data_IF_880111772715
#
_entry.id   IF_880111772715
#
_cell.length_a   1.000
_cell.length_b   1.000
_cell.length_c   1.000
_cell.angle_alpha   90.00
_cell.angle_beta   90.00
_cell.angle_gamma   90.00
#
_symmetry.space_group_name_H-M   'P 1'
#
loop_
_entity.id
_entity.type
_entity.pdbx_description
1 polymer ?
#
# COMPACT_ATOMS: atom_id res chain seq x y z
N UNK A 1 21.35 11.08 11.20
CA UNK A 1 21.12 9.77 11.36
C UNK A 1 19.89 8.95 10.84
N UNK A 2 20.04 7.85 11.05
CA UNK A 2 18.50 7.01 10.76
C UNK A 2 17.14 7.58 11.49
N UNK A 3 17.67 7.88 13.13
CA UNK A 3 16.67 8.00 14.12
C UNK A 3 16.20 9.40 13.23
N UNK A 4 16.63 10.60 13.00
CA UNK A 4 16.32 11.79 12.51
C UNK A 4 15.01 11.45 11.44
N UNK A 5 15.07 10.62 10.62
CA UNK A 5 14.42 9.96 9.59
C UNK A 5 13.26 9.73 9.98
N UNK A 6 13.62 8.08 10.58
CA UNK A 6 12.20 7.93 11.78
C UNK A 6 11.34 8.91 12.40
N UNK A 7 11.64 9.78 13.32
CA UNK A 7 11.22 10.80 14.21
C UNK A 7 10.56 11.77 12.91
N UNK A 8 11.27 12.01 11.39
CA UNK A 8 10.65 12.59 10.90
C UNK A 8 9.09 12.02 10.32
N UNK A 9 8.98 10.96 9.96
CA UNK A 9 8.23 10.19 9.20
C UNK A 9 7.02 10.08 10.66
N UNK A 10 7.13 9.85 11.83
CA UNK A 10 6.49 9.75 12.82
C UNK A 10 5.72 11.32 13.12
N UNK A 11 6.17 11.87 13.32
CA UNK A 11 5.72 12.97 13.30
C UNK A 11 4.79 13.85 12.60
N UNK A 12 5.28 13.53 10.89
CA UNK A 12 4.29 13.54 9.59
C UNK A 12 3.35 13.34 10.28
N UNK A 13 2.82 11.75 10.19
CA UNK A 13 2.00 11.16 10.70
C UNK A 13 1.12 11.61 11.38
N UNK A 14 1.75 11.76 12.68
CA UNK A 14 0.95 12.88 14.16
C UNK A 14 1.18 13.94 13.57
N UNK A 15 0.93 14.65 12.67
CA UNK A 15 0.35 16.09 12.29
C UNK A 15 -0.64 15.82 11.97
N UNK A 16 -1.71 14.59 11.09
CA UNK A 16 -2.35 14.20 10.29
C UNK A 16 -2.93 13.06 10.85
N UNK A 17 -4.11 13.39 12.81
CA UNK A 17 -3.93 12.17 13.15
C UNK A 17 -5.08 11.55 12.88
N UNK A 18 -6.01 12.09 12.15
CA UNK A 18 -7.49 11.31 11.58
C UNK A 18 -7.29 10.80 10.32
N UNK A 19 -5.95 10.92 9.18
CA UNK A 19 -5.24 10.47 8.04
C UNK A 19 -4.65 8.97 9.10
N UNK A 20 -3.83 9.26 9.80
CA UNK A 20 -3.02 7.95 10.55
C UNK A 20 -3.94 7.14 10.95
N UNK A 21 -5.47 7.70 11.76
CA UNK A 21 -5.86 6.89 12.58
C UNK A 21 -6.75 6.08 11.48
N UNK A 22 -7.35 6.58 10.41
CA UNK A 22 -7.93 6.01 9.18
C UNK A 22 -7.30 4.67 8.45
N UNK A 23 -5.90 5.20 8.05
CA UNK A 23 -4.79 4.22 7.59
C UNK A 23 -4.74 2.89 8.65
N UNK A 24 -4.66 3.34 9.68
CA UNK A 24 -4.84 1.95 11.20
C UNK A 24 -6.27 1.24 10.72
N UNK A 25 -6.96 1.95 11.10
CA UNK A 25 -7.94 1.32 10.58
C UNK A 25 -8.35 0.38 9.32
N UNK A 26 -8.24 1.08 8.10
CA UNK A 26 -7.93 0.32 7.07
C UNK A 26 -6.79 -0.90 6.56
N UNK A 27 -5.83 -0.96 7.54
CA UNK A 27 -4.88 -1.76 7.22
C UNK A 27 -5.62 -2.90 8.65
N UNK A 28 -6.07 -2.71 9.82
CA UNK A 28 -7.22 -3.79 10.15
C UNK A 28 -8.26 -4.49 9.29
N UNK A 29 -8.65 -3.74 8.80
CA UNK A 29 -9.77 -4.23 8.05
C UNK A 29 -9.62 -4.82 6.59
N UNK A 30 -8.03 -4.77 6.34
CA UNK A 30 -7.68 -5.42 5.27
C UNK A 30 -7.08 -6.31 5.68
N UNK A 31 -6.85 -6.80 7.01
CA UNK A 31 -6.22 -7.95 7.97
C UNK A 31 -7.38 -8.80 8.02
N UNK A 32 -8.64 -8.61 8.15
CA UNK A 32 -10.02 -9.29 8.73
C UNK A 32 -10.58 -9.72 7.14
N UNK A 33 -10.33 -8.86 5.90
CA UNK A 33 -10.89 -9.21 4.62
C UNK A 33 -9.99 -10.33 4.12
N UNK A 34 -8.55 -10.56 4.40
CA UNK A 34 -7.12 -11.37 4.21
C UNK A 34 -7.76 -13.04 4.85
N UNK A 35 -8.56 -12.81 6.37
CA UNK A 35 -9.03 -14.00 7.25
C UNK A 35 -9.93 -14.53 6.29
N UNK A 36 -11.20 -13.97 5.94
CA UNK A 36 -12.50 -13.94 5.05
C UNK A 36 -11.63 -14.99 3.46
N UNK A 37 -10.58 -13.65 3.32
CA UNK A 37 -10.36 -14.60 1.75
C UNK A 37 -9.46 -16.03 2.15
N UNK A 38 -9.05 -16.33 2.75
CA UNK A 38 -8.46 -17.73 3.12
C UNK A 38 -9.68 -18.73 3.60
N UNK A 39 -10.75 -18.38 3.97
CA UNK A 39 -11.82 -19.67 4.28
C UNK A 39 -12.50 -19.57 3.57
N UNK A 40 -12.39 -18.59 2.63
CA UNK A 40 -13.49 -18.03 1.38
C UNK A 40 -12.88 -19.16 0.13
N UNK A 41 -13.76 -19.43 -0.70
CA UNK A 41 -13.76 -19.84 -2.03
C UNK A 41 -14.05 -19.30 -3.18
N UNK A 42 -13.57 -19.74 -4.43
CA UNK A 42 -14.12 -19.57 -5.73
C UNK A 42 -14.38 -17.92 -5.59
N UNK A 43 -15.33 -17.23 -6.17
CA UNK A 43 -15.93 -15.65 -6.12
C UNK A 43 -15.76 -14.83 -5.25
N UNK A 44 -15.87 -15.53 -3.61
CA UNK A 44 -15.89 -15.15 -2.35
C UNK A 44 -14.46 -14.86 -1.79
N UNK A 45 -13.78 -16.07 -1.74
CA UNK A 45 -11.93 -15.76 -2.05
C UNK A 45 -11.58 -14.64 -3.02
N UNK A 46 -11.64 -14.50 -4.21
CA UNK A 46 -11.26 -13.37 -4.93
C UNK A 46 -11.69 -11.83 -4.39
N UNK A 47 -12.93 -11.78 -4.30
CA UNK A 47 -13.25 -10.61 -3.84
C UNK A 47 -12.42 -10.26 -2.63
N UNK A 48 -12.71 -11.44 -1.13
CA UNK A 48 -12.33 -10.41 -0.32
C UNK A 48 -10.17 -10.39 -0.05
N UNK A 49 -9.67 -11.13 -1.06
CA UNK A 49 -8.49 -10.98 -1.52
C UNK A 49 -8.00 -9.39 -2.10
N UNK A 50 -9.08 -9.58 -3.00
CA UNK A 50 -8.84 -7.88 -3.95
C UNK A 50 -9.33 -6.97 -2.87
N UNK A 51 -10.17 -7.27 -2.36
CA UNK A 51 -10.59 -5.86 -1.46
C UNK A 51 -9.65 -5.81 -0.20
N UNK A 52 -9.17 -7.02 -0.16
CA UNK A 52 -8.07 -6.96 1.41
C UNK A 52 -7.22 -5.72 0.44
N UNK A 53 -6.31 -6.41 -0.76
CA UNK A 53 -5.66 -5.76 -1.36
C UNK A 53 -5.75 -4.28 -1.23
N UNK A 54 -7.18 -3.35 -1.88
CA UNK A 54 -7.41 -2.10 -2.22
C UNK A 54 -7.25 -1.67 -0.97
N UNK A 55 -8.06 -2.15 -0.36
CA UNK A 55 -8.50 -1.10 1.56
C UNK A 55 -6.42 -1.11 2.08
N UNK A 56 -5.99 -2.56 2.02
CA UNK A 56 -4.51 -2.43 2.64
C UNK A 56 -3.44 -1.09 1.69
N UNK A 57 -3.79 -1.75 0.35
CA UNK A 57 -2.59 -0.16 -0.74
C UNK A 57 -3.42 0.91 -0.13
N UNK A 58 -4.63 1.50 -0.08
CA UNK A 58 -4.84 2.21 0.10
C UNK A 58 -4.44 3.15 1.24
N UNK A 59 -4.81 2.11 2.51
CA UNK A 59 -4.43 2.71 4.04
C UNK A 59 -3.15 3.13 3.97
N UNK A 60 -1.96 2.32 2.84
CA UNK A 60 -0.60 2.36 3.64
C UNK A 60 -0.09 3.85 2.74
N UNK A 61 -0.68 4.13 1.83
CA UNK A 61 -0.77 5.68 1.16
C UNK A 61 -0.22 6.74 2.27
N UNK A 62 -0.67 6.95 3.47
CA UNK A 62 -0.83 7.74 4.48
C UNK A 62 0.58 7.86 4.75
N UNK A 63 1.43 6.36 5.34
CA UNK A 63 2.70 5.87 5.60
C UNK A 63 3.94 6.18 4.31
N UNK A 64 3.35 6.43 2.84
CA UNK A 64 4.51 5.52 2.16
C UNK A 64 4.73 7.61 1.47
N UNK A 65 4.58 8.58 2.09
CA UNK A 65 5.04 9.76 1.46
C UNK A 65 6.12 10.29 1.21
N UNK A 66 7.20 9.28 2.14
CA UNK A 66 8.75 9.18 2.37
C UNK A 66 9.50 8.76 0.86
N UNK A 67 8.16 7.78 -0.08
CA UNK A 67 8.86 7.13 -0.64
C UNK A 67 9.21 8.07 -2.15
N UNK A 68 8.04 9.15 -2.19
CA UNK A 68 8.19 10.06 -3.29
C UNK A 68 9.02 11.17 -2.97
N UNK A 69 9.37 11.19 -1.93
CA UNK A 69 10.54 12.15 -1.39
C UNK A 69 11.78 11.77 -1.74
N UNK A 70 12.38 10.58 -1.69
CA UNK A 70 13.13 9.84 -2.37
C UNK A 70 13.33 9.98 -3.49
N UNK A 71 12.33 9.79 -4.28
CA UNK A 71 12.32 9.53 -5.91
C UNK A 71 12.41 10.73 -5.94
N UNK A 72 12.29 12.38 -5.93
CA UNK A 72 12.02 13.63 -5.69
C UNK A 72 13.55 14.06 -5.69
N UNK A 73 14.59 13.65 -4.71
CA UNK A 73 15.83 13.81 -4.82
C UNK A 73 16.53 13.10 -4.95
N UNK A 74 16.26 12.02 -5.71
CA UNK A 74 16.82 11.15 -6.23
C UNK A 74 17.62 11.24 -7.54
N UNK A 75 16.88 12.48 -8.28
CA UNK A 75 17.70 13.07 -9.45
C UNK A 75 18.90 14.22 -9.39
N UNK A 76 18.69 14.62 -8.15
CA UNK A 76 19.98 15.54 -7.90
C UNK A 76 20.70 15.36 -7.44
N UNK A 77 22.09 15.72 -7.13
CA UNK A 77 23.39 15.70 -6.44
C UNK A 77 22.95 15.00 -4.90
N UNK A 78 23.20 14.20 -3.95
CA UNK A 78 23.29 13.83 -3.29
C UNK A 78 23.12 14.24 -2.02
N UNK A 79 21.97 15.49 -1.66
CA UNK A 79 22.05 16.00 -0.81
C UNK A 79 22.15 15.76 0.50
N UNK A 80 21.77 15.12 1.25
CA UNK A 80 21.76 14.03 2.50
C UNK A 80 23.29 13.18 2.37
N UNK A 81 24.66 13.36 1.86
CA UNK A 81 25.21 12.01 1.84
C UNK A 81 24.92 10.57 2.14
N UNK A 82 23.55 10.76 1.72
CA UNK A 82 23.08 9.12 2.25
C UNK A 82 22.26 8.03 0.80
N UNK A 83 22.66 7.14 0.44
CA UNK A 83 22.13 6.43 -0.92
C UNK A 83 20.64 6.18 -1.12
N UNK A 84 20.42 6.61 -1.94
CA UNK A 84 19.13 6.56 -2.70
C UNK A 84 18.49 5.29 -1.63
N UNK A 85 19.35 3.95 -2.22
CA UNK A 85 18.73 3.03 -1.21
C UNK A 85 18.60 2.63 0.07
N UNK A 86 19.03 3.48 0.81
CA UNK A 86 19.23 3.48 2.23
C UNK A 86 18.10 4.40 2.51
N UNK A 87 17.67 5.30 2.25
CA UNK A 87 16.80 6.30 2.29
C UNK A 87 15.13 5.54 1.89
N UNK A 88 15.24 4.62 1.06
CA UNK A 88 13.61 3.69 0.66
C UNK A 88 13.82 2.96 1.55
N UNK A 89 14.89 2.27 2.13
CA UNK A 89 15.10 1.45 3.32
C UNK A 89 14.52 2.27 4.94
N UNK A 90 15.00 3.38 5.22
CA UNK A 90 14.48 4.05 6.22
C UNK A 90 12.69 4.55 6.03
N UNK A 91 12.73 5.08 5.16
CA UNK A 91 10.97 5.44 4.75
C UNK A 91 10.03 4.04 4.74
N UNK A 92 10.79 3.01 4.17
CA UNK A 92 9.78 1.84 4.19
C UNK A 92 9.60 1.44 6.16
N UNK A 93 10.06 2.25 7.07
CA UNK A 93 10.15 1.48 8.28
C UNK A 93 8.73 1.61 8.75
N UNK A 94 8.42 2.54 8.74
CA UNK A 94 7.19 3.39 9.60
C UNK A 94 5.70 2.92 8.97
N UNK A 95 6.02 2.33 7.54
CA UNK A 95 4.84 2.07 6.62
C UNK A 95 4.89 0.50 7.48
N UNK A 96 5.75 -0.01 7.22
CA UNK A 96 5.91 -1.74 7.65
C UNK A 96 5.25 -1.87 8.85
N UNK A 97 5.71 -1.27 10.12
CA UNK A 97 5.76 -1.73 11.67
C UNK A 97 4.06 -0.93 11.65
N UNK A 98 3.91 -0.19 11.18
CA UNK A 98 2.34 0.42 11.56
C UNK A 98 1.33 -0.55 10.78
N UNK A 99 1.90 -0.67 9.83
CA UNK A 99 0.58 -1.48 8.50
C UNK A 99 0.78 -3.19 9.36
N UNK A 100 1.99 -3.84 9.80
CA UNK A 100 2.34 -4.82 10.40
C UNK A 100 1.23 -5.21 11.65
N UNK A 101 1.23 -4.15 11.72
CA UNK A 101 0.81 -3.95 13.75
C UNK A 101 -0.60 -3.90 13.26
N UNK A 102 -1.33 -3.10 12.54
CA UNK A 102 -3.01 -2.68 12.11
C UNK A 102 -3.42 -4.39 11.80
N UNK A 103 -2.91 -5.00 10.49
CA UNK A 103 -3.43 -5.96 9.95
C UNK A 103 -3.14 -6.79 11.17
N UNK A 104 -2.21 -7.33 11.67
CA UNK A 104 -2.12 -8.52 12.19
C UNK A 104 -2.96 -8.22 13.63
N UNK A 105 -3.38 -7.11 14.22
CA UNK A 105 -4.96 -6.70 14.82
C UNK A 105 -5.92 -6.91 14.19
N UNK A 106 -6.46 -7.16 12.87
CA UNK A 106 -7.48 -7.44 12.23
C UNK A 106 -7.48 -8.89 12.32
N UNK A 107 -6.42 -9.38 11.54
CA UNK A 107 -6.18 -10.94 10.97
C UNK A 107 -6.29 -11.32 12.68
N UNK A 108 -6.02 -11.06 13.87
CA UNK A 108 -5.96 -11.57 15.05
C UNK A 108 -7.71 -11.51 15.52
N UNK A 109 -7.98 -10.83 15.65
CA UNK A 109 -9.77 -10.35 15.63
C UNK A 109 -10.22 -11.84 14.94
N UNK A 110 -10.22 -11.73 13.39
CA UNK A 110 -10.92 -12.96 12.68
C UNK A 110 -10.49 -14.09 13.31
N UNK A 111 -9.70 -14.67 13.33
CA UNK A 111 -8.86 -15.52 14.36
C UNK A 111 -9.75 -16.25 15.49
N UNK A 112 -9.47 -15.30 16.40
CA UNK A 112 -10.40 -15.01 17.57
C UNK A 112 -11.59 -15.26 17.55
N UNK A 113 -12.34 -14.95 16.40
CA UNK A 113 -13.65 -15.13 15.96
C UNK A 113 -13.35 -16.76 15.12
N UNK A 114 -12.54 -17.72 15.13
CA UNK A 114 -12.96 -18.58 14.75
C UNK A 114 -12.39 -18.70 12.97
N UNK A 115 -11.44 -18.14 12.28
CA UNK A 115 -11.09 -17.72 11.39
C UNK A 115 -9.95 -18.77 11.55
N UNK A 116 -9.00 -19.13 10.19
CA UNK A 116 -7.45 -19.85 10.10
C UNK A 116 -6.54 -19.27 10.74
N UNK A 117 -5.57 -19.91 11.46
CA UNK A 117 -4.60 -19.20 12.14
C UNK A 117 -3.36 -18.66 10.73
N UNK A 118 -3.57 -19.30 9.75
CA UNK A 118 -2.52 -18.86 8.84
C UNK A 118 -3.00 -17.13 8.38
N UNK A 119 -4.09 -16.77 8.69
CA UNK A 119 -4.23 -15.13 8.60
C UNK A 119 -3.02 -14.89 9.34
N UNK A 120 -2.69 -14.95 10.79
CA UNK A 120 -1.45 -14.21 10.96
C UNK A 120 -0.44 -13.85 10.52
N UNK A 121 -0.24 -15.47 9.26
CA UNK A 121 0.95 -14.88 8.75
C UNK A 121 0.84 -14.39 7.33
N UNK A 122 -0.26 -14.97 6.36
CA UNK A 122 -0.40 -14.06 5.48
C UNK A 122 -0.40 -12.58 5.51
N UNK A 123 -1.31 -12.02 7.12
CA UNK A 123 -1.36 -10.44 6.56
C UNK A 123 -0.25 -9.53 6.86
N UNK A 124 0.88 -10.04 7.56
CA UNK A 124 1.93 -9.30 7.78
C UNK A 124 2.73 -9.78 6.48
N UNK A 125 2.86 -10.52 5.59
CA UNK A 125 3.16 -10.82 4.23
C UNK A 125 2.94 -10.36 3.28
N UNK A 126 1.70 -9.99 3.33
CA UNK A 126 1.01 -9.17 2.11
C UNK A 126 0.89 -7.71 2.39
N UNK A 127 1.09 -6.76 3.54
CA UNK A 127 1.24 -5.81 3.78
C UNK A 127 2.74 -5.00 3.67
N UNK A 128 3.52 -6.19 3.89
CA UNK A 128 5.22 -5.76 3.52
C UNK A 128 5.15 -5.99 1.98
N UNK A 129 4.84 -6.81 1.27
CA UNK A 129 4.44 -6.67 -0.51
C UNK A 129 3.66 -5.65 -0.52
N UNK A 130 3.07 -5.22 0.09
CA UNK A 130 2.30 -3.77 -0.35
C UNK A 130 2.87 -2.72 0.15
N UNK A 131 3.38 -3.15 0.75
CA UNK A 131 4.69 -1.59 1.02
C UNK A 131 5.95 -1.39 -0.45
N UNK A 132 6.12 -2.85 -0.89
CA UNK A 132 7.17 -3.17 -1.89
C UNK A 132 6.00 -2.11 -3.33
N UNK A 133 5.13 -2.47 -3.41
CA UNK A 133 4.03 -2.12 -4.32
C UNK A 133 4.27 -0.39 -4.43
N UNK A 134 3.59 0.12 -3.24
CA UNK A 134 4.44 1.75 -2.59
C UNK A 134 5.57 2.16 -3.02
N UNK A 135 6.76 1.30 -2.87
CA UNK A 135 7.80 1.94 -3.75
C UNK A 135 7.73 2.47 -4.94
N UNK A 136 7.20 0.81 -5.46
CA UNK A 136 6.78 1.20 -7.38
C UNK A 136 6.56 2.16 -7.73
N UNK A 137 5.02 2.31 -7.01
CA UNK A 137 3.92 3.05 -7.53
C UNK A 137 4.49 4.86 -7.11
N UNK A 138 5.47 5.43 -6.16
CA UNK A 138 6.40 6.19 -5.59
C UNK A 138 7.66 6.45 -6.88
N UNK A 139 8.09 5.38 -7.84
CA UNK A 139 8.87 5.22 -8.70
C UNK A 139 8.56 5.68 -9.61
N UNK A 140 6.92 5.58 -10.18
CA UNK A 140 6.51 6.01 -11.39
C UNK A 140 6.71 7.22 -11.68
N UNK A 141 6.77 8.61 -10.54
CA UNK A 141 6.82 9.62 -11.08
C UNK A 141 5.66 10.17 -11.29
N UNK A 142 5.57 11.38 -11.27
CA UNK A 142 4.59 12.61 -11.53
C UNK A 142 3.80 11.91 -12.72
N UNK A 143 2.50 12.23 -12.82
CA UNK A 143 1.84 11.98 -13.97
C UNK A 143 2.14 12.82 -15.35
N UNK A 144 2.66 12.18 -16.65
CA UNK A 144 3.11 13.26 -17.84
C UNK A 144 2.15 13.91 -17.97
N UNK A 145 2.30 15.38 -18.89
CA UNK A 145 1.73 16.09 -19.06
C UNK A 145 0.97 15.62 -20.45
N UNK A 146 1.67 15.16 -21.04
CA UNK A 146 0.89 14.26 -21.98
C UNK A 146 -0.50 13.10 -21.93
N UNK A 147 -0.66 12.72 -20.41
CA UNK A 147 -1.33 12.19 -20.25
C UNK A 147 -2.77 12.45 -19.69
N UNK A 148 -2.83 13.83 -19.18
CA UNK A 148 -3.42 14.89 -18.73
C UNK A 148 -4.28 15.85 -20.31
N UNK A 149 -3.29 15.65 -21.45
CA UNK A 149 -4.02 16.54 -22.12
C UNK A 149 -5.81 15.66 -22.47
N UNK A 150 -6.38 16.75 -22.83
CA UNK A 150 -7.97 16.44 -23.14
C UNK A 150 -7.70 15.60 -24.69
N UNK A 151 -8.65 14.04 -24.29
CA UNK A 151 -9.00 12.98 -25.29
C UNK A 151 -10.54 13.55 -25.94
N UNK A 152 -10.79 14.18 -26.71
CA UNK A 152 -11.85 14.83 -27.54
C UNK A 152 -12.83 13.55 -28.07
N UNK A 153 -13.80 12.99 -27.36
CA UNK A 153 -14.73 12.52 -27.94
C UNK A 153 -16.31 12.73 -28.41
N UNK A 154 -16.54 11.87 -29.46
CA UNK A 154 -17.80 12.14 -29.42
C UNK A 154 -19.12 11.77 -28.00
N UNK A 155 -18.63 11.80 -27.04
CA UNK A 155 -18.97 11.09 -25.48
C UNK A 155 -18.71 12.45 -24.53
N UNK A 156 -17.72 13.29 -25.09
CA UNK A 156 -17.10 14.11 -24.12
C UNK A 156 -15.41 13.82 -24.05
N UNK A 157 -14.80 14.43 -23.11
CA UNK A 157 -13.53 14.46 -22.93
C UNK A 157 -13.20 13.19 -22.45
N UNK A 158 -12.13 11.98 -22.53
CA UNK A 158 -11.92 10.92 -22.05
C UNK A 158 -10.22 10.89 -21.72
N UNK A 159 -10.01 11.78 -21.16
CA UNK A 159 -8.92 12.10 -20.56
C UNK A 159 -8.73 11.49 -19.57
N UNK A 160 -9.64 11.59 -18.36
CA UNK A 160 -9.94 10.30 -17.50
C UNK A 160 -9.78 9.08 -17.41
N UNK A 161 -10.35 8.20 -17.96
CA UNK A 161 -9.75 6.99 -18.57
C UNK A 161 -8.05 6.83 -18.93
N UNK A 162 -7.75 7.20 -19.39
CA UNK A 162 -6.39 7.05 -19.52
C UNK A 162 -5.27 7.76 -18.39
N UNK A 163 -5.79 8.78 -17.68
CA UNK A 163 -5.49 9.09 -16.23
C UNK A 163 -5.77 7.24 -15.01
N UNK A 164 -7.08 6.81 -15.36
CA UNK A 164 -7.03 5.83 -14.43
C UNK A 164 -6.14 4.39 -15.01
N UNK A 165 -6.33 4.50 -16.67
CA UNK A 165 -5.26 3.41 -17.20
C UNK A 165 -3.73 3.63 -16.44
N UNK A 166 -3.17 5.09 -16.28
CA UNK A 166 -1.81 5.40 -15.69
C UNK A 166 -1.64 5.01 -14.34
N UNK A 167 -2.86 5.11 -13.57
CA UNK A 167 -2.79 4.80 -12.32
C UNK A 167 -3.22 3.09 -12.40
N UNK A 168 -3.28 2.29 -13.03
CA UNK A 168 -3.68 1.01 -12.83
C UNK A 168 -2.44 -0.06 -12.31
N UNK A 169 -1.73 0.42 -12.97
CA UNK A 169 -0.50 -0.79 -12.30
C UNK A 169 -0.21 -1.29 -10.60
N UNK A 170 -0.50 0.14 -9.83
CA UNK A 170 -0.06 -0.26 -8.71
C UNK A 170 -1.16 -1.25 -7.84
N UNK A 171 -2.47 -0.77 -8.73
CA UNK A 171 -3.62 -1.49 -8.14
C UNK A 171 -3.68 -2.74 -8.55
N UNK A 172 -3.26 -2.94 -10.01
CA UNK A 172 -3.47 -4.28 -10.30
C UNK A 172 -2.03 -5.78 -9.71
N UNK A 173 -1.31 -4.14 -9.44
CA UNK A 173 0.26 -5.57 -8.75
C UNK A 173 -0.27 -5.94 -7.45
N UNK A 174 -1.15 -5.21 -6.97
CA UNK A 174 -1.07 -5.19 -5.54
C UNK A 174 -2.46 -5.98 -5.25
N UNK A 175 -3.66 -5.94 -6.19
CA UNK A 175 -4.66 -6.80 -6.30
C UNK A 175 -4.10 -8.67 -6.73
N UNK A 176 -3.35 -8.22 -7.73
CA UNK A 176 -2.97 -9.37 -8.40
C UNK A 176 -1.81 -10.47 -7.34
N UNK A 177 -0.94 -9.50 -6.54
CA UNK A 177 0.07 -10.31 -5.92
C UNK A 177 -0.50 -11.01 -4.63
N UNK A 178 -1.85 -9.87 -4.30
CA UNK A 178 -2.42 -10.68 -3.07
C UNK A 178 -3.14 -11.79 -3.26
N UNK A 179 -3.51 -11.62 -4.30
CA UNK A 179 -4.80 -12.81 -4.55
C UNK A 179 -3.92 -14.04 -4.26
N UNK A 180 -2.99 -14.19 -5.82
CA UNK A 180 -1.53 -14.92 -5.61
C UNK A 180 -0.99 -15.51 -4.39
N UNK A 181 -0.90 -14.84 -3.36
CA UNK A 181 -0.61 -15.21 -2.17
C UNK A 181 -1.41 -16.02 -1.44
N UNK A 182 -2.90 -15.04 -1.45
CA UNK A 182 -4.22 -16.04 -0.56
C UNK A 182 -4.16 -17.35 -1.31
N UNK A 183 -4.10 -17.06 -2.65
CA UNK A 183 -4.46 -18.92 -3.18
C UNK A 183 -3.21 -19.36 -3.32
N UNK A 184 -2.30 -19.52 -2.75
CA UNK A 184 -1.25 -20.28 -2.19
C UNK A 184 -1.05 -20.83 -0.88
N UNK A 185 -1.78 -20.29 -0.46
CA UNK A 185 -2.12 -20.55 1.18
C UNK A 185 -3.69 -21.27 1.70
N UNK A 186 -4.37 -20.93 0.53
CA UNK A 186 -5.56 -21.88 1.12
C UNK A 186 -6.12 -23.04 0.57
#
# INVERSE_FOLDING_TARGET
SAALILRRDLVGALRTPVRAASACLGLAASGVLLAVALDGDGTGRVIAAVGAALVGFLALGVGADGFRHVVDVASAPPLYGIPTGRLLLLHAVLPSTAGVACALAGAGIAVAGGADAVALVVAPAVVLLLVVVRAFDAAKGPLPLSVMAPVVTPAGDASGLVIAAWQADALLLAGGSTLGVVSAAA
#
